data_IF_444859727766
#
_entry.id   IF_444859727766
#
_cell.length_a   1.000
_cell.length_b   1.000
_cell.length_c   1.000
_cell.angle_alpha   90.00
_cell.angle_beta   90.00
_cell.angle_gamma   90.00
#
_symmetry.space_group_name_H-M   'P 1'
#
loop_
_entity.id
_entity.type
_entity.pdbx_description
1 polymer ?
#
# COMPACT_ATOMS: atom_id res chain seq x y z
N UNK A 1 18.06 -3.26 2.82
CA UNK A 1 16.67 -2.73 2.48
C UNK A 1 15.40 -3.27 3.29
N UNK A 2 15.94 -3.35 4.97
CA UNK A 2 14.76 -3.73 5.43
C UNK A 2 13.42 -2.90 6.06
N UNK A 3 13.59 -1.39 5.40
CA UNK A 3 12.57 -0.37 5.98
C UNK A 3 11.12 -0.38 5.14
N UNK A 4 11.01 -0.92 3.71
CA UNK A 4 10.10 -1.17 2.87
C UNK A 4 9.40 -2.13 3.09
N UNK A 5 9.76 -3.24 3.75
CA UNK A 5 9.59 -4.42 4.18
C UNK A 5 8.70 -4.43 5.59
N UNK A 6 8.65 -3.29 6.13
CA UNK A 6 7.55 -3.19 7.51
C UNK A 6 6.35 -3.27 7.80
N UNK A 7 6.03 -4.48 7.87
CA UNK A 7 4.35 -5.02 8.00
C UNK A 7 3.59 -3.10 8.67
N UNK A 8 2.36 -2.92 8.11
CA UNK A 8 1.78 -2.17 8.72
C UNK A 8 1.06 -2.03 10.02
N UNK A 9 1.51 -1.37 10.72
CA UNK A 9 1.29 -1.27 12.03
C UNK A 9 -0.32 -1.11 12.30
N UNK A 10 -0.63 -1.95 13.00
CA UNK A 10 -2.62 -2.27 13.14
C UNK A 10 -3.17 -0.84 13.57
N UNK A 11 -2.37 -0.23 14.20
CA UNK A 11 -2.69 1.33 15.00
C UNK A 11 -2.84 2.36 14.03
N UNK A 12 -1.71 2.38 12.68
CA UNK A 12 -1.70 3.16 11.92
C UNK A 12 -2.52 2.92 10.63
N UNK A 13 -3.53 4.14 10.49
CA UNK A 13 -3.73 4.71 8.80
C UNK A 13 -3.41 3.34 7.23
N UNK A 14 -4.30 3.32 6.59
CA UNK A 14 -3.57 2.90 5.70
C UNK A 14 -2.90 3.94 4.97
N UNK A 15 -3.37 5.45 5.08
CA UNK A 15 -2.74 6.33 4.32
C UNK A 15 -1.37 7.07 4.87
N UNK A 16 -1.33 6.45 6.41
CA UNK A 16 -0.08 7.36 7.18
C UNK A 16 0.78 5.98 6.98
N UNK A 17 0.70 5.00 6.63
CA UNK A 17 1.78 3.85 6.32
C UNK A 17 2.09 4.33 4.32
N UNK A 18 1.07 4.69 4.13
CA UNK A 18 1.86 5.01 2.51
C UNK A 18 3.09 6.32 2.45
N UNK A 19 2.46 7.33 3.40
CA UNK A 19 3.27 8.65 3.28
C UNK A 19 4.43 8.18 4.35
N UNK A 20 4.77 7.16 4.97
CA UNK A 20 5.76 6.19 5.43
C UNK A 20 6.62 5.80 4.44
N UNK A 21 5.98 4.82 3.37
CA UNK A 21 6.46 4.61 2.35
C UNK A 21 7.35 5.14 1.34
N UNK A 22 6.56 6.09 1.36
CA UNK A 22 7.15 7.48 -0.34
C UNK A 22 8.17 8.08 0.54
N UNK A 23 8.32 8.18 2.00
CA UNK A 23 9.29 9.19 2.35
C UNK A 23 10.81 8.14 2.59
N UNK A 24 10.07 6.71 2.71
CA UNK A 24 11.26 5.74 2.17
C UNK A 24 11.79 5.90 1.32
N UNK A 25 10.99 5.71 0.49
CA UNK A 25 11.73 6.07 -0.98
C UNK A 25 12.32 6.44 -1.40
N UNK A 26 11.85 8.01 -1.07
CA UNK A 26 12.43 9.13 -1.45
C UNK A 26 13.79 8.95 -0.65
N UNK A 27 13.72 8.94 0.49
CA UNK A 27 15.41 8.39 1.06
C UNK A 27 16.43 8.12 0.58
N UNK A 28 15.83 6.22 0.14
CA UNK A 28 16.73 5.65 -0.31
C UNK A 28 16.92 5.54 -1.65
N UNK A 29 15.80 6.34 -2.41
CA UNK A 29 16.36 6.49 -4.25
C UNK A 29 15.57 4.36 -4.69
N UNK A 30 14.73 4.19 -3.79
CA UNK A 30 14.00 2.81 -4.07
C UNK A 30 13.05 2.66 -5.42
N UNK A 31 12.60 1.81 -5.94
CA UNK A 31 11.75 1.68 -6.88
C UNK A 31 9.97 2.09 -6.32
N UNK A 32 9.60 2.83 -7.10
CA UNK A 32 8.04 3.00 -6.47
C UNK A 32 7.39 1.55 -6.99
N UNK A 33 7.58 0.71 -7.98
CA UNK A 33 7.48 -0.84 -7.86
C UNK A 33 7.37 -1.52 -6.46
N UNK A 34 8.41 -1.21 -5.62
CA UNK A 34 8.17 -1.20 -4.11
C UNK A 34 7.12 -1.56 -3.23
N UNK A 35 6.63 0.05 -3.33
CA UNK A 35 5.84 0.42 -2.85
C UNK A 35 4.69 -0.28 -3.01
N UNK A 36 3.82 -0.28 -4.33
CA UNK A 36 2.90 -0.71 -4.75
C UNK A 36 2.95 -2.15 -4.29
N UNK A 37 4.03 -2.67 -4.46
CA UNK A 37 3.85 -4.46 -3.64
C UNK A 37 4.02 -4.41 -2.28
N UNK A 38 4.67 -3.67 -1.36
CA UNK A 38 4.74 -3.63 -0.37
C UNK A 38 2.91 -3.39 0.32
N UNK A 39 2.55 -2.57 -0.01
CA UNK A 39 0.77 -2.15 0.12
C UNK A 39 0.06 -3.42 -0.12
N UNK A 40 0.15 -4.44 -0.84
CA UNK A 40 -0.59 -5.69 -1.20
C UNK A 40 -0.22 -6.81 -0.47
N UNK A 41 1.42 -6.92 0.03
CA UNK A 41 1.86 -7.72 0.50
C UNK A 41 1.68 -7.83 2.46
N UNK A 42 1.88 -6.48 2.32
CA UNK A 42 1.40 -6.47 3.80
C UNK A 42 0.02 -6.08 4.78
N UNK A 43 -1.05 -6.45 3.40
CA UNK A 43 -2.52 -6.10 3.98
C UNK A 43 -2.96 -7.35 4.62
N UNK A 44 -4.04 -7.41 5.35
CA UNK A 44 -4.82 -8.32 5.66
C UNK A 44 -5.29 -9.30 4.78
N UNK A 45 -5.45 -10.61 5.30
CA UNK A 45 -5.70 -11.57 3.77
C UNK A 45 -6.54 -11.01 2.93
N UNK A 46 -7.96 -10.78 3.83
CA UNK A 46 -9.14 -10.97 3.03
C UNK A 46 -8.71 -9.68 1.94
N UNK A 47 -8.18 -8.45 2.46
CA UNK A 47 -8.14 -7.20 1.65
C UNK A 47 -6.97 -7.42 0.69
N UNK A 48 -5.72 -8.31 0.80
CA UNK A 48 -4.82 -8.46 -0.05
C UNK A 48 -5.09 -8.97 -1.22
N UNK A 49 -6.06 -10.33 -0.93
CA UNK A 49 -6.63 -11.00 -2.28
C UNK A 49 -7.37 -9.42 -2.68
N UNK A 50 -8.44 -8.89 -2.26
CA UNK A 50 -9.06 -7.94 -2.70
C UNK A 50 -8.07 -6.92 -3.53
N UNK A 51 -7.16 -6.40 -3.14
CA UNK A 51 -6.38 -5.26 -4.10
C UNK A 51 -5.47 -6.09 -4.58
N UNK A 52 -5.49 -7.51 -5.07
CA UNK A 52 -4.65 -7.97 -5.92
C UNK A 52 -5.60 -8.18 -7.11
N UNK A 53 -6.65 -8.34 -7.02
CA UNK A 53 -7.73 -8.52 -8.14
C UNK A 53 -7.81 -7.07 -8.84
N UNK A 54 -7.38 -5.80 -8.04
CA UNK A 54 -7.39 -4.63 -8.79
C UNK A 54 -5.99 -3.91 -9.12
N UNK A 55 -4.50 -4.95 -8.67
CA UNK A 55 -3.04 -4.42 -9.27
C UNK A 55 -3.28 -4.97 -10.53
N UNK A 56 -2.53 -4.03 -11.57
CA UNK A 56 -2.23 -3.87 -12.72
C UNK A 56 -0.59 -3.70 -12.95
N UNK A 57 0.25 -4.86 -12.94
CA UNK A 57 1.45 -4.66 -13.32
C UNK A 57 1.98 -3.97 -14.86
N UNK A 58 0.70 -4.03 -15.56
CA UNK A 58 1.19 -3.34 -16.81
C UNK A 58 0.86 -1.35 -16.78
N UNK A 59 0.41 -1.04 -15.71
CA UNK A 59 0.42 0.47 -15.48
C UNK A 59 1.71 0.76 -15.09
N UNK A 60 1.95 2.31 -16.45
CA UNK A 60 3.08 3.15 -16.04
C UNK A 60 3.51 4.06 -14.99
N UNK A 61 1.67 4.12 -13.87
CA UNK A 61 1.69 5.15 -13.08
C UNK A 61 1.70 4.60 -11.79
N UNK A 62 3.04 3.61 -11.58
CA UNK A 62 2.70 2.70 -10.33
C UNK A 62 2.32 3.31 -9.07
N UNK A 63 3.09 4.59 -9.01
CA UNK A 63 2.70 5.63 -7.52
C UNK A 63 1.05 5.86 -7.44
N UNK A 64 0.61 6.09 -8.67
CA UNK A 64 -0.61 6.50 -8.27
C UNK A 64 -1.60 5.15 -8.38
N UNK A 65 -1.27 3.93 -8.63
CA UNK A 65 -2.06 2.98 -8.37
C UNK A 65 -2.07 2.46 -6.95
N UNK A 66 -1.19 2.57 -6.44
CA UNK A 66 -0.80 2.61 -5.01
C UNK A 66 -1.09 3.53 -4.18
N UNK A 67 -1.45 4.63 -4.16
CA UNK A 67 -2.37 5.49 -3.53
C UNK A 67 -3.97 5.45 -3.83
N UNK A 68 -3.85 4.88 -5.21
CA UNK A 68 -6.13 4.48 -5.44
C UNK A 68 -5.90 3.10 -4.59
N UNK A 69 -5.13 2.19 -4.29
CA UNK A 69 -5.69 0.71 -3.77
C UNK A 69 -5.22 1.37 -2.26
N UNK A 70 -4.69 1.81 -1.61
CA UNK A 70 -4.65 2.78 -0.41
C UNK A 70 -6.22 3.51 -0.02
N UNK A 71 -5.84 4.20 -0.60
CA UNK A 71 -7.43 5.00 -0.93
C UNK A 71 -9.11 3.74 -0.59
N UNK A 72 -8.71 3.09 -1.49
CA UNK A 72 -10.06 1.75 -1.52
C UNK A 72 -9.69 0.85 -0.31
N UNK A 73 -8.77 0.51 0.39
CA UNK A 73 -8.63 -0.18 1.38
C UNK A 73 -9.32 0.47 2.59
N UNK A 74 -9.04 2.02 2.62
CA UNK A 74 -9.21 2.59 3.74
C UNK A 74 -10.94 3.11 3.56
N UNK A 75 -10.88 3.24 2.40
CA UNK A 75 -12.94 3.11 2.94
C UNK A 75 -13.43 1.92 2.97
N UNK A 76 -12.74 0.50 2.60
CA UNK A 76 -13.44 -0.76 3.04
C UNK A 76 -13.31 -1.00 4.62
N UNK A 77 -12.58 -0.39 5.21
CA UNK A 77 -12.12 -0.43 6.78
C UNK A 77 -13.14 0.25 7.25
N UNK A 78 -13.23 1.65 6.38
CA UNK A 78 -14.26 2.48 7.40
C UNK A 78 -16.06 1.92 7.57
N UNK A 79 -15.84 0.96 6.58
CA UNK A 79 -17.30 0.60 6.08
C UNK A 79 -17.54 -0.71 7.13
N UNK A 80 -16.37 -1.26 7.39
CA UNK A 80 -16.81 -2.28 8.22
C UNK A 80 -17.08 -2.17 9.60
N UNK A 81 -16.64 -1.03 10.31
CA UNK A 81 -16.39 -0.24 10.94
C UNK A 81 -18.18 0.06 11.56
N UNK A 82 -19.18 0.32 10.45
CA UNK A 82 -20.75 0.57 10.72
C UNK A 82 -21.31 -0.47 11.00
#
# INVERSE_FOLDING_TARGET
>A
MKLLSSKKESTRTWNDHFLYLNAVMNASGASPTLILWDVVKYADPELKLAMMAKYDPARPDLLQQASELVNWAQMKKNQTKR
#
